data_IF_900255265114
#
_entry.id   IF_900255265114
#
_cell.length_a   1.000
_cell.length_b   1.000
_cell.length_c   1.000
_cell.angle_alpha   90.00
_cell.angle_beta   90.00
_cell.angle_gamma   90.00
#
_symmetry.space_group_name_H-M   'P 1'
#
loop_
_entity.id
_entity.type
_entity.pdbx_description
1 polymer ?
#
# COMPACT_ATOMS: atom_id res chain seq x y z
N UNK A 1 -12.70 -7.16 2.72
CA UNK A 1 -11.46 -6.53 2.08
C UNK A 1 -10.87 -7.64 1.32
N UNK A 2 -10.01 -7.23 0.46
CA UNK A 2 -8.96 -8.48 -0.20
C UNK A 2 -7.89 -7.61 -0.64
N UNK A 3 -6.69 -8.27 -0.05
CA UNK A 3 -5.03 -7.95 -0.60
C UNK A 3 -4.77 -8.37 -1.54
N UNK A 4 -4.18 -7.60 -2.41
CA UNK A 4 -3.33 -8.38 -3.40
C UNK A 4 -1.84 -8.34 -3.39
N UNK A 5 -0.62 -9.02 -3.43
CA UNK A 5 0.27 -8.06 -3.99
C UNK A 5 0.61 -7.98 -5.54
N UNK A 6 1.59 -6.88 -5.29
CA UNK A 6 2.23 -6.22 -6.29
C UNK A 6 3.48 -6.42 -6.50
N UNK A 7 4.30 -5.68 -7.35
CA UNK A 7 5.56 -5.81 -7.63
C UNK A 7 6.36 -4.27 -6.39
N UNK A 8 8.01 -4.97 -6.90
CA UNK A 8 8.49 -3.84 -5.85
C UNK A 8 8.32 -2.53 -6.18
N UNK A 9 7.43 -1.64 -5.55
CA UNK A 9 7.85 -0.07 -5.96
C UNK A 9 8.23 0.20 -6.63
N UNK A 10 9.69 0.63 -6.45
CA UNK A 10 10.77 1.14 -7.06
C UNK A 10 10.75 0.52 -7.78
N UNK A 11 11.17 -0.50 -8.55
CA UNK A 11 11.62 -1.01 -9.52
C UNK A 11 10.66 -1.54 -10.88
N UNK A 12 9.00 -1.57 -10.14
CA UNK A 12 7.72 -1.69 -10.93
C UNK A 12 6.88 -0.68 -10.48
N UNK A 13 6.93 0.66 -10.87
CA UNK A 13 5.99 1.41 -10.37
C UNK A 13 4.62 1.51 -11.17
N UNK A 14 4.86 0.79 -12.21
CA UNK A 14 4.08 1.12 -13.52
C UNK A 14 3.15 -0.28 -13.28
N UNK A 15 3.87 -0.98 -12.22
CA UNK A 15 2.61 -2.62 -12.28
C UNK A 15 1.84 -2.23 -10.84
N UNK A 16 2.17 -1.51 -10.06
CA UNK A 16 1.69 -0.93 -8.96
C UNK A 16 0.38 0.11 -9.32
N UNK A 17 0.57 0.99 -10.27
CA UNK A 17 -0.29 2.27 -9.96
C UNK A 17 -1.52 1.42 -11.55
N UNK A 18 -1.03 0.03 -12.13
CA UNK A 18 -2.40 -0.53 -13.14
C UNK A 18 -3.07 -1.39 -12.32
N UNK A 19 -2.56 -1.80 -11.14
CA UNK A 19 -3.01 -2.38 -10.14
C UNK A 19 -3.89 -1.81 -9.08
N UNK A 20 -3.96 -0.53 -8.70
CA UNK A 20 -4.96 0.41 -7.87
C UNK A 20 -5.85 0.77 -8.96
N UNK A 21 -5.65 1.68 -10.28
CA UNK A 21 -6.16 1.77 -11.24
C UNK A 21 -7.39 1.06 -11.73
N UNK A 22 -6.89 -0.46 -11.67
CA UNK A 22 -8.16 -1.87 -12.10
C UNK A 22 -8.92 -1.99 -10.84
N UNK A 23 -7.77 -1.90 -9.87
CA UNK A 23 -8.82 -2.27 -8.34
C UNK A 23 -10.25 -1.21 -8.08
N UNK A 24 -9.73 0.22 -8.50
CA UNK A 24 -10.44 1.22 -7.60
C UNK A 24 -11.77 1.23 -9.05
N UNK A 25 -12.20 0.51 -10.04
CA UNK A 25 -13.09 0.52 -10.56
C UNK A 25 -14.42 -0.63 -9.90
N UNK A 26 -13.46 -1.12 -8.82
CA UNK A 26 -14.18 -2.08 -8.37
C UNK A 26 -14.74 -2.04 -7.24
N UNK A 27 -13.58 -1.37 -6.30
CA UNK A 27 -14.07 -1.00 -4.77
C UNK A 27 -13.26 0.66 -4.36
N UNK A 28 -14.41 1.17 -3.56
CA UNK A 28 -14.38 2.72 -3.16
C UNK A 28 -12.99 2.65 -2.45
N UNK A 29 -12.41 2.22 -1.57
CA UNK A 29 -11.53 1.94 -1.29
C UNK A 29 -10.38 1.45 -1.76
N UNK A 30 -9.42 1.71 -2.48
CA UNK A 30 -8.49 1.20 -2.26
C UNK A 30 -6.58 1.51 -2.35
N UNK A 31 -5.66 1.33 -1.63
CA UNK A 31 -4.69 1.97 -0.62
C UNK A 31 -3.42 0.97 -1.04
N UNK A 32 -2.32 1.27 -1.53
CA UNK A 32 -1.33 0.64 -1.76
C UNK A 32 -0.52 0.77 -0.45
N UNK A 33 0.58 0.01 0.15
CA UNK A 33 1.16 0.06 0.84
C UNK A 33 2.55 -1.10 1.10
N UNK A 34 3.62 -0.24 1.11
CA UNK A 34 4.98 -1.08 1.58
C UNK A 34 5.04 -2.16 2.52
N UNK A 35 5.98 -3.05 2.59
CA UNK A 35 6.33 -3.95 3.30
C UNK A 35 7.54 -4.47 3.25
N UNK A 36 8.44 -4.25 4.36
CA UNK A 36 9.69 -4.63 4.26
C UNK A 36 9.65 -5.91 4.27
N UNK A 37 10.70 -6.75 2.91
CA UNK A 37 10.74 -8.11 2.37
C UNK A 37 12.52 -7.72 2.36
N UNK A 38 12.92 -8.36 3.40
CA UNK A 38 14.58 -8.00 3.10
C UNK A 38 15.37 -9.08 1.83
N UNK A 39 14.88 -10.04 2.01
CA UNK A 39 15.13 -10.67 0.58
C UNK A 39 14.43 -10.36 -0.45
N UNK A 40 14.01 -9.36 -0.75
CA UNK A 40 13.95 -8.70 -1.89
C UNK A 40 14.88 -7.35 -2.33
N UNK A 41 15.31 -7.19 -3.85
CA UNK A 41 15.71 -6.21 -4.11
C UNK A 41 14.67 -4.69 -3.99
N UNK A 42 15.60 -4.35 -2.76
CA UNK A 42 15.10 -3.25 -2.75
C UNK A 42 14.10 -3.12 -1.34
N UNK A 43 14.40 -4.07 -1.21
CA UNK A 43 14.04 -4.82 0.57
C UNK A 43 12.48 -4.17 0.82
N UNK A 44 11.76 -4.19 -0.36
CA UNK A 44 10.45 -3.63 0.03
C UNK A 44 9.65 -4.21 -1.22
N UNK A 45 8.27 -4.72 -0.77
CA UNK A 45 7.44 -5.07 -1.33
C UNK A 45 6.02 -4.42 -1.23
N UNK A 46 5.33 -3.85 -2.32
CA UNK A 46 4.22 -3.30 -2.13
C UNK A 46 2.77 -3.98 -2.11
N UNK A 47 2.42 -3.92 -1.58
CA UNK A 47 0.82 -4.45 -1.00
C UNK A 47 -0.54 -3.44 -1.45
N UNK A 48 -1.70 -4.36 -1.88
CA UNK A 48 -2.39 -3.37 -2.38
C UNK A 48 -3.79 -3.85 -1.56
N UNK A 49 -4.27 -3.23 -0.77
CA UNK A 49 -5.59 -3.30 0.09
C UNK A 49 -7.36 -2.69 -0.87
N UNK A 50 -8.44 -3.33 -1.01
CA UNK A 50 -9.55 -3.22 -1.63
C UNK A 50 -10.24 -3.09 -0.58
N UNK A 51 -11.31 -2.39 -0.01
CA UNK A 51 -12.25 -2.47 0.36
C UNK A 51 -13.70 -1.74 0.04
N UNK A 52 -14.71 -2.03 0.70
CA UNK A 52 -15.93 -0.95 0.41
C UNK A 52 -15.78 0.41 0.52
N UNK A 53 -15.15 1.07 1.21
CA UNK A 53 -14.55 2.38 1.61
C UNK A 53 -13.05 2.51 2.03
N UNK A 54 -12.60 4.14 2.26
CA UNK A 54 -11.23 3.98 2.67
C UNK A 54 -11.29 3.44 4.16
N UNK A 55 -12.35 3.73 4.96
CA UNK A 55 -12.27 3.19 6.38
C UNK A 55 -12.06 2.07 6.56
N UNK A 56 -12.67 0.92 5.66
CA UNK A 56 -12.58 -0.66 5.74
C UNK A 56 -10.78 -1.24 5.65
N UNK A 57 -10.41 -0.08 4.74
CA UNK A 57 -9.15 -0.47 4.09
C UNK A 57 -8.36 0.28 5.52
N UNK A 58 -8.66 1.61 5.82
CA UNK A 58 -7.60 2.29 7.00
C UNK A 58 -8.44 2.87 8.53
N UNK A 59 -8.77 1.79 8.98
CA UNK A 59 -9.80 1.56 9.95
C UNK A 59 -9.26 3.29 11.12
N UNK A 60 -9.98 4.02 11.96
CA UNK A 60 -9.64 4.60 12.62
C UNK A 60 -8.68 3.97 13.92
N UNK A 61 -7.83 4.43 14.56
CA UNK A 61 -7.32 3.90 15.73
C UNK A 61 -7.70 3.29 16.67
N UNK A 62 -8.66 3.91 17.08
CA UNK A 62 -9.41 3.27 17.87
C UNK A 62 -10.19 1.73 17.72
N UNK A 63 -10.87 1.68 16.48
CA UNK A 63 -11.43 0.87 15.95
C UNK A 63 -10.17 -1.02 15.52
N UNK A 64 -9.03 -0.26 14.56
CA UNK A 64 -7.89 -0.92 15.12
C UNK A 64 -7.78 -1.69 16.23
N UNK A 65 -7.37 -0.88 17.27
CA UNK A 65 -7.12 -1.27 18.63
C UNK A 65 -8.31 -1.62 19.61
N UNK A 66 -9.44 -2.10 18.75
CA UNK A 66 -10.52 -3.29 19.76
C UNK A 66 -10.67 -4.73 18.78
N UNK A 67 -10.25 -4.43 17.63
CA UNK A 67 -10.04 -5.41 17.17
C UNK A 67 -8.84 -6.20 17.21
N UNK A 68 -7.41 -5.46 17.23
CA UNK A 68 -6.22 -6.11 17.46
C UNK A 68 -6.29 -7.26 18.99
N UNK A 69 -7.24 -6.29 19.81
CA UNK A 69 -7.35 -7.10 21.27
C UNK A 69 -8.18 -8.13 21.12
N UNK A 70 -8.51 -8.02 20.14
CA UNK A 70 -9.67 -9.96 20.20
C UNK A 70 -8.58 -10.76 19.40
N UNK A 71 -7.19 -10.63 18.76
CA UNK A 71 -6.13 -11.45 18.84
C UNK A 71 -5.04 -11.89 19.89
N UNK A 72 -5.93 -13.28 20.46
CA UNK A 72 -5.20 -13.71 21.68
C UNK A 72 -3.26 -13.94 21.58
N UNK A 73 -3.21 -13.91 19.85
CA UNK A 73 -1.77 -13.91 19.86
C UNK A 73 -0.71 -13.18 19.49
N UNK A 74 0.12 -13.17 20.08
CA UNK A 74 1.31 -11.61 19.83
C UNK A 74 2.18 -11.53 18.79
N UNK A 75 1.93 -10.79 17.97
CA UNK A 75 2.06 -10.49 16.67
C UNK A 75 3.70 -9.30 16.77
N UNK A 76 4.55 -10.00 15.55
CA UNK A 76 6.19 -9.26 16.17
C UNK A 76 6.16 -8.29 15.07
N UNK A 77 5.02 -7.76 14.14
CA UNK A 77 5.22 -6.67 13.53
C UNK A 77 4.06 -6.31 13.44
N UNK A 78 2.98 -6.59 13.28
CA UNK A 78 1.83 -5.95 13.16
C UNK A 78 1.12 -4.83 14.57
N UNK A 79 0.88 -4.03 14.53
CA UNK A 79 -0.05 -3.42 15.34
C UNK A 79 -0.74 -2.29 15.26
N UNK A 80 -1.80 -1.86 15.78
CA UNK A 80 -2.41 -0.80 15.12
C UNK A 80 -1.59 0.53 14.59
N UNK A 81 -0.86 0.92 15.12
CA UNK A 81 -0.17 1.51 14.55
C UNK A 81 0.69 1.88 13.34
N UNK A 82 1.17 0.81 13.38
CA UNK A 82 1.96 0.48 11.99
C UNK A 82 0.88 -0.17 10.99
N UNK A 83 -0.30 -0.58 11.23
CA UNK A 83 -1.53 -0.28 10.27
C UNK A 83 -1.80 0.84 10.00
N UNK A 84 -2.09 1.32 10.58
CA UNK A 84 -2.45 3.26 10.03
C UNK A 84 -1.22 3.56 9.30
N UNK A 85 -0.18 3.57 9.82
CA UNK A 85 1.07 4.41 9.48
C UNK A 85 1.87 3.73 7.84
N UNK A 86 1.45 2.36 7.83
CA UNK A 86 1.73 1.92 6.58
C UNK A 86 1.18 2.46 5.50
N UNK A 87 0.53 3.56 5.38
CA UNK A 87 -0.68 3.91 4.61
C UNK A 87 -0.15 6.08 4.39
N UNK A 88 0.95 5.87 5.23
CA UNK A 88 0.98 6.73 5.08
C UNK A 88 2.37 6.76 4.03
N UNK A 89 1.99 7.48 3.05
CA UNK A 89 3.30 7.15 2.04
C UNK A 89 4.02 8.20 1.57
N UNK A 90 5.15 8.04 1.33
CA UNK A 90 5.85 9.20 0.83
C UNK A 90 5.88 9.90 -0.64
N UNK A 91 5.89 11.51 -0.69
CA UNK A 91 5.51 11.99 -1.87
C UNK A 91 6.00 11.53 -3.47
N UNK A 92 7.05 10.63 -3.13
CA UNK A 92 7.64 9.89 -4.46
C UNK A 92 6.75 8.62 -4.59
N UNK A 93 6.44 8.16 -3.62
CA UNK A 93 5.85 6.85 -3.80
C UNK A 93 4.11 7.28 -4.34
N UNK A 94 3.97 8.36 -3.72
CA UNK A 94 2.12 8.63 -4.06
C UNK A 94 2.39 9.30 -5.77
N UNK A 95 3.39 9.79 -5.98
CA UNK A 95 3.36 10.19 -7.49
C UNK A 95 3.88 9.47 -8.65
N UNK A 96 4.25 7.92 -7.99
CA UNK A 96 4.21 7.03 -9.07
C UNK A 96 2.61 6.52 -9.48
N UNK A 97 1.91 6.50 -8.23
CA UNK A 97 0.81 5.83 -8.47
C UNK A 97 -0.40 6.71 -9.50
N UNK A 98 0.25 7.62 -10.11
CA UNK A 98 -0.78 9.02 -11.26
C UNK A 98 -0.11 8.06 -12.37
N UNK A 99 -1.16 7.33 -13.09
CA UNK A 99 -0.91 6.94 -13.94
C UNK A 99 -1.23 8.15 -15.21
N UNK A 100 -1.59 8.79 -15.20
CA UNK A 100 -1.24 9.87 -15.91
C UNK A 100 0.61 10.51 -16.95
N UNK A 101 0.84 10.24 -15.80
CA UNK A 101 2.68 10.28 -15.74
C UNK A 101 3.07 8.96 -16.16
N UNK A 102 3.11 8.72 -17.08
CA UNK A 102 3.89 7.37 -17.57
C UNK A 102 4.95 7.56 -17.90
N UNK A 103 5.39 6.40 -16.60
CA UNK A 103 6.52 6.97 -15.73
C UNK A 103 7.58 6.40 -17.12
N UNK A 104 8.15 7.27 -17.46
CA UNK A 104 8.66 7.04 -18.58
C UNK A 104 10.58 6.27 -18.30
N UNK A 105 10.77 5.25 -19.13
CA UNK A 105 12.00 5.07 -18.73
C UNK A 105 13.29 5.62 -17.94
N UNK A 106 12.50 7.48 -17.80
CA UNK A 106 13.70 8.32 -17.02
C UNK A 106 13.21 8.67 -15.48
N UNK A 107 12.32 7.86 -15.17
CA UNK A 107 11.56 7.84 -14.07
C UNK A 107 12.08 8.25 -12.78
N UNK A 108 13.56 8.20 -12.55
CA UNK A 108 14.58 9.29 -11.77
C UNK A 108 14.73 10.60 -12.00
N UNK A 109 14.23 10.93 -13.24
CA UNK A 109 14.81 12.36 -13.61
C UNK A 109 12.94 13.33 -13.26
N UNK A 110 11.94 12.41 -13.45
CA UNK A 110 10.72 13.34 -13.23
C UNK A 110 10.14 13.12 -11.94
N UNK A 111 11.24 12.41 -11.19
CA UNK A 111 10.94 12.34 -9.25
C UNK A 111 11.41 12.80 -8.83
N UNK A 112 12.51 13.89 -9.24
CA UNK A 112 13.27 14.68 -8.32
C UNK A 112 12.70 15.72 -8.36
#
# INVERSE_FOLDING_TARGET
MMVVQSGAPFFQPDELAMVCDRLSGFFAGVRPYPVPVPTYAGSMLALVAAGESRDAVRPPCKVLRERFGLLQEKTHYHTPEVHRAAFTLAPSFESSLRSEDPAPAGFLKTRT
#
